data_IF_592414225234
#
_entry.id   IF_592414225234
#
_cell.length_a   1.000
_cell.length_b   1.000
_cell.length_c   1.000
_cell.angle_alpha   90.00
_cell.angle_beta   90.00
_cell.angle_gamma   90.00
#
_symmetry.space_group_name_H-M   'P 1'
#
loop_
_entity.id
_entity.type
_entity.pdbx_description
1 polymer ?
#
# COMPACT_ATOMS: atom_id res chain seq x y z
N UNK A 1 0.82 -32.60 20.25
CA UNK A 1 2.30 -32.35 20.02
C UNK A 1 2.60 -31.78 21.22
N UNK A 2 3.80 -31.95 21.95
CA UNK A 2 4.52 -31.41 22.14
C UNK A 2 4.89 -30.37 21.91
N UNK A 3 4.67 -28.90 22.73
CA UNK A 3 4.71 -27.46 22.25
C UNK A 3 6.30 -26.97 23.14
N UNK A 4 7.06 -26.96 22.07
CA UNK A 4 8.48 -26.20 22.42
C UNK A 4 8.55 -25.43 23.23
N UNK A 5 8.78 -24.02 23.85
CA UNK A 5 9.27 -22.70 23.73
C UNK A 5 9.37 -21.79 23.24
N UNK A 6 10.25 -22.59 22.41
CA UNK A 6 10.11 -21.39 20.69
C UNK A 6 8.82 -21.45 19.80
N UNK A 7 7.82 -22.58 19.84
CA UNK A 7 7.23 -22.73 19.11
C UNK A 7 6.26 -21.95 19.74
N UNK A 8 5.97 -21.72 21.55
CA UNK A 8 5.07 -20.88 22.19
C UNK A 8 5.55 -18.88 21.50
N UNK A 9 6.27 -19.27 22.06
CA UNK A 9 6.68 -17.56 21.17
C UNK A 9 6.67 -17.33 20.05
N UNK A 10 6.77 -17.93 18.93
CA UNK A 10 6.50 -17.71 17.98
C UNK A 10 5.21 -17.50 17.53
N UNK A 11 4.24 -18.41 18.29
CA UNK A 11 2.59 -17.93 18.29
C UNK A 11 2.46 -16.15 18.39
N UNK A 12 3.05 -15.78 19.89
CA UNK A 12 2.70 -15.26 20.23
C UNK A 12 3.25 -13.78 19.55
N UNK A 13 4.80 -13.85 19.03
CA UNK A 13 5.43 -13.19 18.14
C UNK A 13 4.91 -12.56 16.47
N UNK A 14 3.63 -13.70 16.33
CA UNK A 14 2.95 -13.44 15.22
C UNK A 14 2.01 -12.69 15.39
N UNK A 15 1.16 -13.05 16.51
CA UNK A 15 -0.23 -12.39 16.69
C UNK A 15 0.77 -10.58 16.89
N UNK A 16 1.36 -10.49 17.86
CA UNK A 16 2.11 -9.19 18.23
C UNK A 16 2.51 -8.56 16.90
N UNK A 17 3.04 -8.83 15.81
CA UNK A 17 2.89 -8.15 14.93
C UNK A 17 2.51 -8.20 14.20
N UNK A 18 1.30 -9.12 13.85
CA UNK A 18 0.26 -8.82 13.07
C UNK A 18 -0.98 -7.74 13.73
N UNK A 19 -1.24 -8.15 14.69
CA UNK A 19 -1.89 -7.23 15.60
C UNK A 19 -1.41 -5.78 15.46
N UNK A 20 0.03 -5.25 15.69
CA UNK A 20 0.14 -3.87 15.46
C UNK A 20 -0.01 -3.23 13.94
N UNK A 21 0.34 -4.24 13.06
CA UNK A 21 0.14 -3.91 11.72
C UNK A 21 -1.62 -3.19 11.62
N UNK A 22 -2.47 -4.05 11.95
CA UNK A 22 -3.78 -3.85 12.13
C UNK A 22 -4.33 -2.35 12.44
N UNK A 23 -3.68 -2.07 14.42
CA UNK A 23 -3.67 -1.27 15.05
C UNK A 23 -3.41 0.06 14.36
N UNK A 24 -2.16 -0.09 13.88
CA UNK A 24 -1.74 1.24 13.10
C UNK A 24 -2.40 1.56 11.70
N UNK A 25 -2.60 0.37 11.11
CA UNK A 25 -3.80 0.90 9.97
C UNK A 25 -4.90 1.45 10.38
N UNK A 26 -5.57 0.89 11.38
CA UNK A 26 -6.75 1.17 11.90
C UNK A 26 -6.37 2.97 12.63
N UNK A 27 -5.45 3.14 13.20
CA UNK A 27 -5.29 4.66 13.56
C UNK A 27 -5.21 5.57 12.59
N UNK A 28 -4.27 5.01 11.51
CA UNK A 28 -4.53 6.10 10.34
C UNK A 28 -5.49 6.57 9.51
N UNK A 29 -6.67 5.27 9.35
CA UNK A 29 -7.81 5.24 9.03
C UNK A 29 -8.59 6.20 9.58
N UNK A 30 -8.59 6.35 10.86
CA UNK A 30 -9.17 7.84 11.76
C UNK A 30 -8.58 8.55 11.61
N UNK A 31 -7.32 8.92 11.99
CA UNK A 31 -6.96 10.47 11.66
C UNK A 31 -6.49 10.74 10.34
N UNK A 32 -6.25 10.34 9.68
CA UNK A 32 -5.92 10.48 8.03
C UNK A 32 -7.26 9.92 6.72
N UNK A 33 -7.99 10.09 7.20
CA UNK A 33 -9.36 9.86 5.87
C UNK A 33 -9.05 10.38 5.06
N UNK A 34 -8.76 11.37 4.57
CA UNK A 34 -8.68 12.35 3.37
C UNK A 34 -8.18 11.35 2.26
N UNK A 35 -6.25 10.60 2.24
CA UNK A 35 -5.69 9.90 1.57
C UNK A 35 -6.80 8.72 1.20
N UNK A 36 -6.87 8.14 2.09
CA UNK A 36 -7.87 6.66 1.91
C UNK A 36 -9.31 7.08 1.19
N UNK A 37 -9.58 8.00 1.32
CA UNK A 37 -11.42 8.40 0.39
C UNK A 37 -11.01 8.97 -0.61
N UNK A 38 -10.14 9.54 -1.08
CA UNK A 38 -9.50 10.13 -2.45
C UNK A 38 -9.30 8.68 -3.03
N UNK A 39 -8.61 7.59 -2.75
CA UNK A 39 -8.44 6.75 -3.38
C UNK A 39 -9.39 5.55 -3.65
N UNK A 40 -10.63 5.72 -2.46
CA UNK A 40 -11.59 4.86 -2.84
C UNK A 40 -13.02 5.62 -4.08
N UNK A 41 -12.63 6.70 -3.59
CA UNK A 41 -13.33 7.29 -4.77
C UNK A 41 -12.67 7.35 -6.67
N UNK A 42 -11.42 7.23 -6.31
CA UNK A 42 -10.53 7.08 -7.79
C UNK A 42 -10.67 5.63 -8.25
N UNK A 43 -11.47 4.78 -7.02
CA UNK A 43 -11.33 3.27 -8.27
C UNK A 43 -12.07 2.89 -8.97
N UNK A 44 -11.60 2.13 -9.43
CA UNK A 44 -12.47 1.28 -10.82
C UNK A 44 -13.90 0.83 -9.86
N UNK A 45 -14.11 0.59 -8.81
CA UNK A 45 -15.09 -0.40 -7.89
C UNK A 45 -15.25 0.43 -6.69
N UNK A 46 -15.02 1.86 -6.81
CA UNK A 46 -14.73 2.43 -5.65
C UNK A 46 -16.63 3.13 -5.83
N UNK A 47 -17.54 2.93 -7.08
CA UNK A 47 -19.07 3.23 -7.10
C UNK A 47 -19.52 2.19 -6.47
N UNK A 48 -19.40 1.28 -6.89
CA UNK A 48 -19.88 0.01 -6.07
C UNK A 48 -19.85 0.00 -4.25
N UNK A 49 -18.65 0.53 -3.72
CA UNK A 49 -18.88 1.06 -2.06
C UNK A 49 -19.36 1.91 -1.37
N UNK A 50 -19.19 3.44 -2.75
CA UNK A 50 -19.99 4.31 -2.28
C UNK A 50 -20.79 4.75 -2.64
N UNK A 51 -21.95 3.65 -2.77
CA UNK A 51 -23.52 3.06 -2.69
C UNK A 51 -24.05 2.85 -1.24
N UNK A 52 -23.32 2.27 -0.56
CA UNK A 52 -23.98 1.72 0.54
C UNK A 52 -23.46 2.84 1.45
N UNK A 53 -21.68 3.73 1.42
CA UNK A 53 -22.17 4.68 2.27
C UNK A 53 -20.93 6.07 1.43
N UNK A 54 -20.72 6.90 2.09
CA UNK A 54 -20.22 7.73 1.69
C UNK A 54 -18.20 7.18 1.96
N UNK A 55 -17.51 7.45 1.11
CA UNK A 55 -16.27 7.15 1.10
C UNK A 55 -15.40 6.93 2.62
N UNK A 56 -15.69 8.72 2.81
CA UNK A 56 -15.03 8.98 4.36
C UNK A 56 -15.64 8.17 5.31
N UNK A 57 -17.08 7.91 5.76
CA UNK A 57 -17.36 6.67 6.58
C UNK A 57 -17.46 5.32 6.57
N UNK A 58 -16.66 5.18 5.31
CA UNK A 58 -16.61 3.81 5.09
C UNK A 58 -14.88 3.55 5.43
N UNK A 59 -14.33 4.57 4.91
CA UNK A 59 -12.79 4.34 5.71
C UNK A 59 -12.80 4.82 7.20
N UNK A 60 -13.81 5.55 8.37
CA UNK A 60 -13.80 5.34 9.47
C UNK A 60 -14.17 3.89 10.10
N UNK A 61 -15.54 3.70 9.31
CA UNK A 61 -15.83 2.56 9.90
C UNK A 61 -14.69 0.86 9.81
N UNK A 62 -14.34 1.04 8.73
CA UNK A 62 -13.38 0.57 8.30
C UNK A 62 -11.90 0.71 9.51
N UNK A 63 -11.31 1.60 10.05
CA UNK A 63 -10.70 1.73 10.61
C UNK A 63 -11.07 1.51 12.25
N UNK A 64 -12.26 1.91 12.65
CA UNK A 64 -12.81 1.26 13.68
C UNK A 64 -12.45 -0.28 14.17
N UNK A 65 -12.83 -0.75 12.76
CA UNK A 65 -12.92 -2.19 12.62
C UNK A 65 -11.82 -2.79 13.13
N UNK A 66 -10.72 -2.39 12.31
CA UNK A 66 -9.47 -2.59 12.35
C UNK A 66 -8.69 -2.25 13.47
N UNK A 67 -9.20 -1.29 14.57
CA UNK A 67 -8.44 -1.03 15.95
C UNK A 67 -9.17 -1.89 16.81
N UNK A 68 -10.71 -2.16 16.76
CA UNK A 68 -10.84 -3.29 17.87
C UNK A 68 -10.69 -4.24 17.09
N UNK A 69 -10.56 -4.74 16.39
CA UNK A 69 -10.35 -6.15 16.33
C UNK A 69 -8.51 -6.63 16.23
N UNK A 70 -7.81 -6.01 16.03
CA UNK A 70 -6.36 -5.69 16.33
C UNK A 70 -6.13 -5.88 17.43
N UNK A 71 -6.86 -5.13 18.42
CA UNK A 71 -6.47 -4.96 19.51
C UNK A 71 -7.30 -6.38 20.13
N UNK A 72 -8.21 -6.33 20.20
CA UNK A 72 -8.77 -7.96 20.41
C UNK A 72 -7.50 -9.01 19.68
N UNK A 73 -7.25 -9.17 18.63
CA UNK A 73 -6.31 -10.19 18.30
C UNK A 73 -5.21 -10.00 19.00
N UNK A 74 -4.77 -8.84 19.52
CA UNK A 74 -3.52 -8.53 20.24
C UNK A 74 -3.42 -9.14 21.46
N UNK A 75 -4.80 -9.15 22.82
CA UNK A 75 -5.31 -9.69 23.42
C UNK A 75 -5.58 -11.24 23.80
N UNK A 76 -5.44 -11.55 22.51
CA UNK A 76 -6.02 -12.85 22.41
C UNK A 76 -7.47 -13.57 23.13
N UNK A 77 -8.11 -12.29 22.83
CA UNK A 77 -9.86 -12.13 23.14
C UNK A 77 -10.46 -12.27 21.94
N UNK A 78 -11.56 -13.49 22.07
CA UNK A 78 -12.14 -14.03 21.07
C UNK A 78 -11.40 -14.17 19.56
N UNK A 79 -10.31 -14.80 19.38
CA UNK A 79 -9.28 -14.32 18.57
C UNK A 79 -9.48 -14.93 17.31
N UNK A 80 -10.57 -16.12 16.92
CA UNK A 80 -11.02 -16.57 15.97
C UNK A 80 -12.07 -15.58 15.31
N UNK A 81 -12.71 -14.72 15.96
CA UNK A 81 -13.68 -13.82 15.31
C UNK A 81 -12.81 -12.35 15.26
N UNK A 82 -12.18 -12.10 16.06
CA UNK A 82 -11.49 -11.59 15.92
C UNK A 82 -10.58 -11.55 14.45
N UNK A 83 -10.04 -12.23 14.46
CA UNK A 83 -9.39 -12.68 12.72
C UNK A 83 -10.47 -13.05 12.04
N UNK A 84 -11.35 -13.29 12.01
CA UNK A 84 -12.32 -13.26 10.90
C UNK A 84 -13.14 -11.91 10.28
N UNK A 85 -13.25 -11.37 11.28
CA UNK A 85 -13.95 -9.65 11.37
C UNK A 85 -12.80 -9.18 10.89
N UNK A 86 -11.10 -9.01 10.78
CA UNK A 86 -10.08 -8.20 10.16
C UNK A 86 -10.21 -8.98 8.63
N UNK A 87 -10.46 -10.31 8.68
CA UNK A 87 -10.44 -10.61 7.05
C UNK A 87 -11.58 -10.17 6.06
N UNK A 88 -12.94 -10.29 7.21
CA UNK A 88 -13.67 -9.90 6.20
C UNK A 88 -13.81 -8.05 5.89
N UNK A 89 -13.08 -7.27 6.46
CA UNK A 89 -12.70 -6.00 6.60
C UNK A 89 -11.29 -5.81 5.15
N UNK A 90 -10.68 -6.62 5.63
CA UNK A 90 -9.68 -6.89 4.94
C UNK A 90 -9.89 -6.85 2.81
N UNK A 91 -10.83 -8.25 3.15
CA UNK A 91 -11.03 -8.34 1.52
C UNK A 91 -11.61 -7.44 1.03
N UNK A 92 -13.03 -6.36 1.45
CA UNK A 92 -13.70 -5.68 0.44
C UNK A 92 -12.70 -4.62 0.37
N UNK A 93 -11.57 -3.99 1.32
CA UNK A 93 -10.73 -3.07 1.11
C UNK A 93 -9.80 -3.53 0.01
N UNK A 94 -9.23 -4.53 0.02
CA UNK A 94 -8.44 -5.24 -1.20
C UNK A 94 -8.62 -4.96 -2.38
N UNK A 95 -10.06 -5.95 -2.52
CA UNK A 95 -11.04 -6.45 -3.95
C UNK A 95 -11.12 -4.49 -4.48
N UNK A 96 -11.65 -3.39 -3.88
CA UNK A 96 -11.85 -1.73 -3.99
C UNK A 96 -10.91 -1.33 -4.13
N UNK A 97 -9.83 -0.86 -3.88
CA UNK A 97 -8.87 0.07 -3.87
C UNK A 97 -7.39 -0.73 -4.61
N UNK A 98 -7.22 -1.65 -4.25
CA UNK A 98 -6.20 -2.44 -4.12
C UNK A 98 -5.42 -3.56 -5.47
N UNK A 99 -6.61 -4.26 -6.05
CA UNK A 99 -6.70 -4.86 -7.09
C UNK A 99 -6.17 -3.95 -8.69
N UNK A 100 -6.72 -2.55 -8.73
CA UNK A 100 -6.53 -1.69 -9.78
C UNK A 100 -5.73 -0.45 -9.46
N UNK A 101 -4.86 -0.48 -8.38
CA UNK A 101 -3.56 0.18 -8.31
C UNK A 101 -2.10 -0.20 -8.84
N UNK A 102 -1.54 0.73 -9.58
CA UNK A 102 -0.65 0.92 -10.38
C UNK A 102 0.65 0.03 -8.93
N UNK A 103 0.90 -0.85 -9.57
CA UNK A 103 1.94 -1.67 -8.64
C UNK A 103 1.46 -2.85 -7.73
N UNK A 104 1.63 -4.01 -7.99
CA UNK A 104 1.28 -5.06 -6.80
C UNK A 104 1.73 -5.19 -5.65
N UNK A 105 2.58 -4.43 -4.76
CA UNK A 105 3.14 -3.91 -3.70
C UNK A 105 1.96 -3.64 -2.41
N UNK A 106 1.24 -3.17 -2.36
CA UNK A 106 0.69 -3.13 -1.85
C UNK A 106 -0.98 -4.58 -1.71
N UNK A 107 -1.22 -5.11 -2.84
CA UNK A 107 -2.00 -6.36 -3.38
C UNK A 107 -1.11 -7.60 -2.28
N UNK A 108 -0.15 -7.90 -2.60
CA UNK A 108 0.72 -8.55 -1.39
C UNK A 108 1.41 -8.06 -0.44
N UNK A 109 1.08 -7.33 0.25
CA UNK A 109 0.89 -7.06 1.60
C UNK A 109 -0.57 -7.73 2.06
N UNK A 110 -1.50 -7.08 1.65
CA UNK A 110 -2.65 -7.21 2.07
C UNK A 110 -2.93 -9.21 2.11
N UNK A 111 -2.61 -9.67 0.88
CA UNK A 111 -2.37 -11.59 0.76
C UNK A 111 -1.46 -11.54 1.72
N UNK A 112 -0.97 -10.86 2.66
CA UNK A 112 0.34 -11.75 3.49
C UNK A 112 -0.65 -11.55 4.73
N UNK A 113 -1.33 -10.60 4.98
CA UNK A 113 -2.16 -10.28 6.41
C UNK A 113 -3.43 -11.48 6.20
N UNK A 114 -3.62 -11.61 4.73
CA UNK A 114 -5.06 -12.34 4.58
C UNK A 114 -4.22 -14.00 5.50
N UNK A 115 -2.89 -14.05 5.25
CA UNK A 115 -2.35 -15.77 5.26
C UNK A 115 -2.05 -15.80 7.09
N UNK A 116 -1.85 -14.79 7.92
CA UNK A 116 -1.88 -14.32 9.14
C UNK A 116 -3.19 -14.79 9.65
N UNK A 117 -4.41 -14.21 9.12
CA UNK A 117 -5.42 -14.33 9.79
C UNK A 117 -6.14 -15.48 9.73
N UNK A 118 -5.76 -16.19 8.52
CA UNK A 118 -6.53 -17.57 8.25
C UNK A 118 -5.63 -18.34 9.10
N UNK A 119 -4.42 -17.95 9.38
CA UNK A 119 -4.00 -18.76 10.64
C UNK A 119 -4.35 -18.57 11.78
N UNK A 120 -4.43 -17.28 12.44
CA UNK A 120 -5.55 -17.67 13.70
C UNK A 120 -7.14 -17.72 13.94
N UNK A 121 -8.08 -17.59 12.46
CA UNK A 121 -9.09 -18.82 12.05
C UNK A 121 -9.05 -19.57 12.61
N UNK A 122 -7.86 -20.57 12.13
CA UNK A 122 -7.51 -21.83 12.48
C UNK A 122 -7.34 -22.46 13.69
N UNK A 123 -6.37 -21.62 14.12
CA UNK A 123 -5.68 -22.25 15.30
C UNK A 123 -5.81 -21.47 16.30
N UNK A 124 -6.53 -20.11 16.41
CA UNK A 124 -6.70 -19.28 17.75
C UNK A 124 -5.87 -18.71 18.15
N UNK A 125 -5.59 -18.15 19.81
CA UNK A 125 -4.52 -17.58 20.46
C UNK A 125 -3.48 -18.60 20.78
N UNK A 126 -3.76 -19.89 21.14
CA UNK A 126 -3.40 -21.25 21.06
C UNK A 126 -2.42 -20.49 22.95
N UNK A 127 -1.37 -19.72 22.74
CA UNK A 127 -0.64 -19.27 23.96
C UNK A 127 -1.00 -17.98 24.62
N UNK A 128 -0.93 -17.66 25.97
CA UNK A 128 -0.82 -15.93 25.90
C UNK A 128 -1.99 -15.56 25.64
N UNK A 129 -3.23 -16.06 25.51
CA UNK A 129 -4.09 -15.36 25.08
C UNK A 129 -5.24 -15.16 26.03
N UNK A 130 -5.71 -14.22 26.41
CA UNK A 130 -7.13 -14.32 26.98
C UNK A 130 -7.93 -15.01 27.35
N UNK A 131 -8.47 -15.74 25.83
CA UNK A 131 -8.95 -16.41 25.93
C UNK A 131 -9.06 -18.20 26.45
N UNK A 132 -7.89 -18.24 26.77
CA UNK A 132 -7.21 -18.93 27.98
C UNK A 132 -7.51 -18.93 28.96
N UNK A 133 -7.15 -17.53 29.66
CA UNK A 133 -7.79 -17.43 31.12
C UNK A 133 -9.41 -17.62 31.08
N UNK A 134 -10.02 -17.21 30.10
CA UNK A 134 -11.53 -16.85 30.18
C UNK A 134 -12.34 -18.57 30.16
N UNK A 135 -11.26 -19.38 29.56
CA UNK A 135 -11.90 -20.58 29.67
C UNK A 135 -11.08 -21.70 31.15
N UNK A 136 -9.94 -21.27 31.28
CA UNK A 136 -9.73 -21.83 32.58
C UNK A 136 -10.59 -21.14 33.29
N UNK A 137 -10.86 -20.14 34.01
CA UNK A 137 -11.84 -19.67 34.66
C UNK A 137 -13.41 -20.26 35.43
N UNK A 138 -13.99 -20.85 33.66
CA UNK A 138 -15.31 -20.80 33.53
C UNK A 138 -14.73 -22.53 34.13
N UNK A 139 -13.77 -23.46 33.72
CA UNK A 139 -13.78 -24.57 33.97
C UNK A 139 -13.54 -24.55 35.55
N UNK A 140 -12.51 -23.88 35.98
CA UNK A 140 -12.70 -23.68 37.78
C UNK A 140 -13.82 -23.25 38.85
N UNK A 141 -14.55 -22.28 37.98
CA UNK A 141 -15.81 -21.90 37.95
C UNK A 141 -16.89 -23.05 38.13
N UNK A 142 -17.24 -23.91 37.20
CA UNK A 142 -17.29 -25.27 37.23
C UNK A 142 -17.30 -26.43 37.92
N UNK A 143 -15.90 -26.73 38.42
CA UNK A 143 -15.62 -27.93 39.41
C UNK A 143 -16.21 -27.72 40.66
N UNK A 144 -16.43 -26.45 41.40
CA UNK A 144 -17.39 -26.50 42.51
C UNK A 144 -18.71 -26.69 42.47
N UNK A 145 -19.41 -26.77 41.09
CA UNK A 145 -20.97 -27.53 41.29
C UNK A 145 -21.03 -28.54 40.61
N UNK A 146 -21.07 -30.00 41.57
CA UNK A 146 -21.08 -31.15 41.20
C UNK A 146 -22.11 -31.61 40.30
N UNK A 147 -21.56 -32.96 39.48
CA UNK A 147 -22.30 -34.02 39.13
C UNK A 147 -23.84 -33.45 38.32
N UNK A 148 -24.14 -33.51 36.79
CA UNK A 148 -24.91 -34.50 36.45
C UNK A 148 -25.64 -33.57 35.10
N UNK A 149 -26.09 -34.51 34.18
CA UNK A 149 -26.50 -34.24 32.85
C UNK A 149 -26.66 -33.31 31.97
N UNK A 150 -26.15 -34.24 30.58
CA UNK A 150 -26.54 -33.32 29.17
C UNK A 150 -27.71 -32.73 28.87
N UNK A 151 -27.57 -31.73 28.36
CA UNK A 151 -28.65 -31.13 27.05
C UNK A 151 -28.25 -30.51 26.28
N UNK A 152 -27.78 -30.79 24.76
CA UNK A 152 -29.03 -30.88 23.63
C UNK A 152 -29.54 -29.88 23.50
N UNK A 153 -28.47 -29.16 22.21
CA UNK A 153 -29.53 -28.24 21.35
C UNK A 153 -29.39 -26.88 21.11
N UNK A 154 -28.66 -26.37 20.16
CA UNK A 154 -29.37 -24.97 19.26
C UNK A 154 -28.80 -24.05 19.35
N UNK A 155 -27.85 -23.69 18.13
CA UNK A 155 -28.57 -22.77 17.74
C UNK A 155 -27.64 -22.62 15.55
N UNK A 156 -28.50 -23.05 15.24
CA UNK A 156 -28.36 -23.04 13.64
C UNK A 156 -29.80 -22.11 13.54
N UNK A 157 -29.22 -20.48 12.87
CA UNK A 157 -30.22 -20.30 11.77
C UNK A 157 -29.39 -18.76 11.72
N UNK A 158 -29.37 -17.93 10.47
CA UNK A 158 -28.96 -16.72 10.44
C UNK A 158 -27.72 -16.30 9.44
N UNK A 159 -27.79 -16.76 8.00
CA UNK A 159 -28.26 -16.19 7.18
C UNK A 159 -27.91 -16.93 5.76
N UNK A 160 -28.88 -17.30 5.02
CA UNK A 160 -28.61 -17.35 3.75
C UNK A 160 -29.83 -16.88 3.15
N UNK A 161 -30.21 -16.09 2.39
CA UNK A 161 -31.08 -15.84 1.30
C UNK A 161 -30.50 -14.58 0.28
N UNK A 162 -29.96 -15.17 -0.39
CA UNK A 162 -30.04 -14.25 -1.76
C UNK A 162 -29.70 -15.21 -2.71
N UNK A 163 -30.61 -15.95 -3.33
CA UNK A 163 -31.15 -16.39 -4.32
C UNK A 163 -31.63 -15.69 -5.41
N UNK A 164 -30.85 -15.11 -6.35
CA UNK A 164 -31.04 -13.91 -7.51
C UNK A 164 -30.50 -15.44 -8.55
N UNK A 165 -31.61 -15.69 -9.23
CA UNK A 165 -31.84 -15.62 -10.69
C UNK A 165 -30.83 -16.45 -11.67
N UNK A 166 -30.95 -17.32 -12.03
CA UNK A 166 -30.46 -17.69 -13.66
C UNK A 166 -30.80 -16.70 -14.69
N UNK A 167 -30.39 -16.23 -15.41
CA UNK A 167 -30.32 -16.93 -17.14
C UNK A 167 -29.15 -16.42 -17.65
N UNK A 168 -29.18 -17.87 -18.53
CA UNK A 168 -28.21 -18.17 -19.78
C UNK A 168 -26.63 -17.26 -20.26
N UNK A 169 -26.38 -18.65 -20.63
CA UNK A 169 -25.24 -19.28 -21.44
C UNK A 169 -24.81 -17.67 -22.29
N UNK A 170 -23.40 -17.31 -21.77
CA UNK A 170 -22.70 -16.28 -23.19
C UNK A 170 -22.24 -17.13 -23.54
N UNK A 171 -21.57 -16.91 -24.91
CA UNK A 171 -20.42 -17.84 -26.03
C UNK A 171 -19.50 -17.28 -25.13
N UNK A 172 -18.31 -18.31 -25.59
CA UNK A 172 -17.09 -17.82 -25.98
C UNK A 172 -16.91 -16.86 -26.75
N UNK A 173 -16.27 -15.45 -26.03
CA UNK A 173 -15.67 -14.88 -27.24
C UNK A 173 -14.12 -15.33 -27.70
N UNK A 174 -14.42 -15.77 -28.70
CA UNK A 174 -12.75 -15.41 -29.71
C UNK A 174 -11.68 -13.76 -29.49
N UNK A 175 -10.75 -14.68 -28.83
CA UNK A 175 -9.63 -13.15 -28.88
C UNK A 175 -9.78 -12.87 -30.67
N UNK A 176 -10.50 -12.30 -30.89
CA UNK A 176 -10.06 -11.26 -32.09
C UNK A 176 -8.63 -10.52 -31.85
N UNK A 177 -7.26 -10.13 -32.03
CA UNK A 177 -6.26 -9.38 -32.09
C UNK A 177 -6.82 -7.87 -32.40
N UNK A 178 -6.75 -7.30 -31.37
CA UNK A 178 -6.69 -5.87 -31.49
C UNK A 178 -5.43 -5.61 -32.62
N UNK A 179 -6.31 -5.02 -33.69
CA UNK A 179 -5.20 -4.66 -34.82
C UNK A 179 -4.25 -3.67 -34.13
N UNK A 180 -3.36 -3.44 -34.60
CA UNK A 180 -2.72 -2.00 -34.95
C UNK A 180 -3.28 -1.18 -35.44
N UNK A 181 -3.56 -0.37 -34.23
CA UNK A 181 -4.04 1.29 -35.24
C UNK A 181 -2.69 2.33 -35.56
N UNK A 182 -1.95 1.55 -36.76
CA UNK A 182 -1.50 2.86 -37.18
C UNK A 182 -0.92 4.25 -36.56
N UNK A 183 0.20 4.45 -36.08
CA UNK A 183 0.59 5.85 -35.62
C UNK A 183 -0.28 7.22 -36.62
N UNK A 184 -0.13 8.20 -36.22
CA UNK A 184 -0.22 9.72 -36.34
C UNK A 184 1.12 10.59 -35.38
N UNK A 185 1.65 11.34 -36.42
CA UNK A 185 1.79 11.98 -35.98
C UNK A 185 3.22 12.71 -34.67
N UNK A 186 4.05 12.21 -34.72
CA UNK A 186 5.35 12.88 -34.13
C UNK A 186 4.90 14.00 -33.20
N UNK A 187 4.50 13.53 -31.85
CA UNK A 187 3.75 14.88 -30.69
C UNK A 187 5.38 14.92 -29.88
N UNK A 188 6.49 15.49 -29.82
CA UNK A 188 7.18 15.21 -29.23
C UNK A 188 6.83 15.52 -27.39
N UNK A 189 6.94 14.87 -26.61
CA UNK A 189 7.05 14.62 -25.12
C UNK A 189 7.44 15.14 -24.37
N UNK A 190 7.35 15.66 -22.96
CA UNK A 190 8.34 16.60 -22.07
C UNK A 190 8.24 15.38 -21.07
N UNK A 191 9.59 15.19 -20.12
CA UNK A 191 9.24 14.33 -18.92
C UNK A 191 10.14 15.00 -17.54
N UNK A 192 9.79 14.62 -16.75
CA UNK A 192 9.88 14.62 -15.76
C UNK A 192 10.60 13.87 -14.53
N UNK A 193 11.50 14.12 -13.89
CA UNK A 193 11.42 12.63 -13.00
C UNK A 193 11.46 13.42 -11.45
N UNK A 194 10.91 13.13 -10.44
CA UNK A 194 11.51 13.44 -9.00
C UNK A 194 11.89 12.44 -8.85
N UNK A 195 13.45 12.86 -7.96
CA UNK A 195 14.01 11.72 -7.28
C UNK A 195 14.46 12.35 -5.58
N UNK A 196 14.19 11.00 -5.01
CA UNK A 196 14.11 11.32 -3.18
C UNK A 196 15.60 10.34 -2.84
N UNK A 197 16.15 9.70 -3.32
CA UNK A 197 17.47 9.35 -2.87
C UNK A 197 18.56 9.34 -3.75
N UNK A 198 19.61 9.81 -3.14
CA UNK A 198 20.80 9.95 -4.60
C UNK A 198 21.07 8.79 -5.27
N UNK A 199 21.34 7.65 -5.19
CA UNK A 199 20.99 6.52 -6.40
C UNK A 199 19.98 6.28 -7.29
N UNK A 200 18.92 7.28 -7.33
CA UNK A 200 17.90 7.32 -8.25
C UNK A 200 18.53 7.93 -8.89
N UNK A 201 19.82 8.99 -9.38
CA UNK A 201 20.61 9.39 -10.16
C UNK A 201 20.69 8.29 -11.22
N UNK A 202 21.39 6.52 -11.24
CA UNK A 202 21.14 6.36 -12.28
C UNK A 202 20.17 6.17 -12.74
N UNK A 203 18.95 5.95 -11.68
CA UNK A 203 17.81 5.13 -12.60
C UNK A 203 17.23 6.38 -13.91
N UNK A 204 17.62 7.25 -13.14
CA UNK A 204 16.66 9.00 -14.14
C UNK A 204 17.66 8.95 -15.37
N UNK A 205 19.28 8.59 -15.28
CA UNK A 205 20.12 8.82 -16.09
C UNK A 205 20.00 7.44 -17.44
N UNK A 206 20.01 6.30 -16.88
CA UNK A 206 19.42 5.32 -17.79
C UNK A 206 18.08 5.06 -18.33
N UNK A 207 17.23 5.72 -17.90
CA UNK A 207 15.65 6.14 -18.05
C UNK A 207 15.69 7.57 -19.45
N UNK A 208 16.82 8.26 -19.49
CA UNK A 208 17.15 9.43 -20.24
C UNK A 208 17.28 8.71 -21.52
N UNK A 209 18.49 8.14 -21.23
CA UNK A 209 19.25 7.64 -22.40
C UNK A 209 18.39 6.61 -23.46
N UNK A 210 17.52 5.78 -22.61
CA UNK A 210 16.54 5.03 -23.12
C UNK A 210 15.44 5.45 -24.03
N UNK A 211 14.74 6.58 -23.27
CA UNK A 211 13.61 7.87 -23.95
C UNK A 211 14.32 8.89 -24.84
N UNK A 212 14.50 8.26 -26.21
CA UNK A 212 15.33 9.68 -27.03
C UNK A 212 14.11 9.67 -27.93
N UNK A 213 14.52 11.03 -28.89
CA UNK A 213 13.78 11.43 -29.92
C UNK A 213 13.30 10.50 -30.93
N UNK A 214 13.84 9.55 -31.51
CA UNK A 214 13.53 8.45 -32.06
C UNK A 214 13.22 7.18 -31.15
N UNK A 215 12.59 7.23 -30.08
CA UNK A 215 12.02 5.96 -29.43
C UNK A 215 10.60 5.84 -29.40
N UNK A 216 9.62 5.12 -29.49
CA UNK A 216 8.36 5.61 -29.35
C UNK A 216 7.75 6.14 -27.88
N UNK A 217 9.23 6.63 -27.15
CA UNK A 217 8.82 7.77 -26.24
C UNK A 217 9.25 9.39 -26.38
N UNK A 218 9.50 9.25 -28.03
CA UNK A 218 9.76 10.51 -28.44
C UNK A 218 10.10 12.03 -27.93
N UNK A 219 10.84 12.26 -26.76
CA UNK A 219 11.69 12.50 -25.95
C UNK A 219 12.52 13.78 -26.27
N UNK A 220 11.40 15.38 -26.06
CA UNK A 220 12.34 16.72 -26.20
C UNK A 220 12.79 16.88 -25.09
N UNK A 221 12.30 16.93 -24.15
CA UNK A 221 12.61 17.44 -22.55
C UNK A 221 12.78 16.63 -21.60
N UNK A 222 13.51 16.39 -20.99
CA UNK A 222 13.92 15.72 -19.87
C UNK A 222 14.84 16.39 -18.60
N UNK A 223 13.46 16.80 -17.27
CA UNK A 223 13.69 17.63 -16.21
C UNK A 223 14.63 16.09 -15.18
N UNK A 224 15.32 16.25 -14.32
CA UNK A 224 15.41 15.80 -13.12
C UNK A 224 14.96 16.92 -11.56
N UNK A 225 14.60 16.71 -10.91
CA UNK A 225 13.96 17.15 -10.01
C UNK A 225 14.64 16.37 -8.38
N UNK A 226 15.47 17.33 -8.05
CA UNK A 226 16.35 16.71 -7.09
C UNK A 226 15.55 17.11 -5.69
N UNK A 227 15.09 16.65 -5.21
CA UNK A 227 14.32 16.40 -3.66
C UNK A 227 14.97 15.17 -2.52
N UNK A 228 14.60 15.64 -1.55
CA UNK A 228 15.27 14.94 -0.05
C UNK A 228 16.12 14.31 0.12
N UNK A 229 16.87 13.79 0.29
CA UNK A 229 18.12 13.13 0.47
C UNK A 229 18.85 13.03 -1.18
N UNK A 230 18.34 12.83 -1.96
CA UNK A 230 18.85 12.97 -3.69
C UNK A 230 19.87 14.15 -3.75
N UNK A 231 20.07 15.21 -3.19
CA UNK A 231 20.59 16.80 -3.05
C UNK A 231 21.90 16.19 -2.86
N UNK A 232 22.09 15.54 -2.53
CA UNK A 232 23.70 15.25 -1.71
C UNK A 232 24.47 14.58 -2.68
N UNK A 233 23.49 13.55 -4.02
CA UNK A 233 24.52 13.26 -4.89
C UNK A 233 24.95 14.47 -5.59
N UNK A 234 24.31 15.60 -6.08
CA UNK A 234 25.00 16.82 -6.82
C UNK A 234 26.12 17.69 -5.59
N UNK A 235 26.41 17.31 -5.06
CA UNK A 235 27.40 17.85 -4.05
C UNK A 235 28.67 17.40 -5.24
N UNK A 236 30.17 18.79 -5.17
CA UNK A 236 30.97 17.82 -5.83
C UNK A 236 31.79 17.07 -5.22
N UNK A 237 32.36 16.40 -6.21
CA UNK A 237 33.10 14.94 -5.27
C UNK A 237 31.99 13.72 -4.87
N UNK A 238 31.17 13.84 -5.22
CA UNK A 238 30.28 12.21 -4.65
C UNK A 238 30.33 11.30 -5.70
N UNK A 239 29.58 10.18 -5.61
CA UNK A 239 29.61 9.06 -5.86
C UNK A 239 29.16 8.95 -7.37
N UNK A 240 28.25 10.24 -7.58
CA UNK A 240 27.26 9.92 -8.49
C UNK A 240 27.33 11.24 -9.30
N UNK A 241 28.71 11.83 -9.38
CA UNK A 241 28.92 12.89 -10.43
C UNK A 241 29.18 12.59 -11.44
N UNK A 242 29.94 11.50 -11.97
CA UNK A 242 30.10 10.65 -13.08
C UNK A 242 29.30 10.33 -13.79
N UNK A 243 28.25 9.78 -13.00
CA UNK A 243 26.71 9.85 -13.82
C UNK A 243 26.08 11.30 -14.29
N UNK A 244 25.86 11.64 -13.46
CA UNK A 244 25.41 13.63 -13.76
C UNK A 244 25.80 13.92 -15.14
N UNK A 245 27.64 13.70 -15.10
CA UNK A 245 27.67 14.04 -16.46
C UNK A 245 27.52 13.65 -17.44
N UNK A 246 27.00 12.16 -17.73
CA UNK A 246 26.25 11.07 -18.05
C UNK A 246 24.84 11.43 -18.66
N UNK A 247 24.31 11.74 -17.39
CA UNK A 247 22.80 12.35 -17.81
C UNK A 247 23.09 13.63 -18.59
N UNK A 248 23.81 14.80 -18.01
CA UNK A 248 24.05 15.80 -18.81
C UNK A 248 24.42 15.76 -20.32
N UNK A 249 24.63 14.76 -20.50
CA UNK A 249 25.23 14.53 -22.31
C UNK A 249 24.36 13.92 -22.83
N UNK A 250 23.72 13.09 -21.85
CA UNK A 250 22.20 12.69 -22.84
C UNK A 250 20.89 13.78 -22.67
N UNK A 251 21.33 14.76 -22.20
CA UNK A 251 20.62 16.16 -22.67
C UNK A 251 19.47 15.88 -21.41
N UNK A 252 19.58 15.47 -19.79
CA UNK A 252 18.84 15.93 -18.43
C UNK A 252 19.12 17.30 -18.11
N UNK A 253 18.37 17.79 -18.03
CA UNK A 253 17.92 19.09 -17.21
C UNK A 253 18.12 19.04 -15.54
N UNK A 254 19.09 19.00 -14.88
CA UNK A 254 19.29 18.86 -13.39
C UNK A 254 18.66 20.11 -12.64
N UNK A 255 17.17 20.07 -11.76
CA UNK A 255 17.05 20.92 -10.55
C UNK A 255 17.19 20.11 -9.54
N UNK A 256 17.07 21.13 -8.63
CA UNK A 256 17.61 20.83 -6.85
C UNK A 256 16.91 21.38 -6.10
N UNK A 257 16.45 20.93 -5.08
CA UNK A 257 15.53 21.67 -4.15
C UNK A 257 15.86 22.40 -2.87
N UNK A 258 15.89 23.77 -3.13
CA UNK A 258 16.35 24.60 -2.25
C UNK A 258 16.02 24.57 -0.69
N UNK A 259 14.80 24.01 -0.50
CA UNK A 259 14.27 23.62 0.71
C UNK A 259 15.29 22.21 1.09
N UNK A 260 15.17 21.65 0.24
CA UNK A 260 15.90 20.03 0.59
C UNK A 260 17.51 20.31 0.34
N UNK A 261 17.96 21.40 0.34
CA UNK A 261 18.82 21.73 0.88
C UNK A 261 19.50 22.19 2.14
N UNK A 262 18.58 23.34 2.19
CA UNK A 262 18.39 23.78 3.55
C UNK A 262 18.34 23.18 5.07
N UNK A 263 17.26 22.00 4.56
CA UNK A 263 17.22 21.01 5.18
C UNK A 263 18.07 20.08 5.90
N UNK A 264 19.07 19.79 4.61
CA UNK A 264 20.38 18.73 4.80
C UNK A 264 21.85 19.52 4.99
N UNK A 265 21.33 20.46 5.23
CA UNK A 265 22.66 22.01 5.29
C UNK A 265 23.84 21.72 4.04
N UNK A 266 23.30 21.93 2.92
CA UNK A 266 24.30 21.44 1.89
C UNK A 266 24.08 23.10 1.48
N UNK A 267 25.74 23.70 0.85
CA UNK A 267 26.04 25.09 0.94
C UNK A 267 25.66 24.71 -0.77
N UNK A 268 25.02 25.86 -1.59
CA UNK A 268 24.77 25.71 -2.95
C UNK A 268 26.10 25.87 -3.34
N UNK A 269 26.84 26.73 -3.12
CA UNK A 269 28.25 26.54 -4.01
C UNK A 269 29.36 25.16 -4.05
N UNK A 270 28.62 24.23 -3.35
CA UNK A 270 29.36 22.87 -3.14
C UNK A 270 28.62 21.96 -4.44
N UNK A 271 27.40 22.40 -5.30
CA UNK A 271 27.17 21.27 -5.86
C UNK A 271 27.54 21.58 -7.11
N UNK A 272 27.46 20.99 -8.28
CA UNK A 272 28.09 20.26 -9.59
C UNK A 272 27.30 21.69 -10.46
N UNK A 273 28.02 21.79 -11.36
CA UNK A 273 27.94 23.10 -12.30
C UNK A 273 27.05 22.74 -13.25
N UNK A 274 26.23 24.04 -13.38
CA UNK A 274 25.14 23.13 -14.54
C UNK A 274 23.68 22.97 -14.08
N UNK A 275 23.56 23.03 -12.47
CA UNK A 275 22.07 22.56 -11.78
C UNK A 275 21.66 24.06 -11.58
N UNK A 276 20.38 24.14 -11.56
CA UNK A 276 19.29 25.34 -11.21
C UNK A 276 18.85 24.87 -9.77
N UNK A 277 18.95 25.80 -8.99
CA UNK A 277 18.12 25.55 -7.37
C UNK A 277 16.88 25.99 -7.59
N UNK A 278 15.44 25.21 -7.32
CA UNK A 278 14.31 25.59 -7.39
C UNK A 278 13.98 25.84 -5.55
N UNK A 279 13.31 26.99 -5.16
CA UNK A 279 12.99 27.09 -3.55
C UNK A 279 12.15 25.99 -3.00
N UNK A 280 11.28 25.30 -3.92
CA UNK A 280 10.19 24.06 -4.04
C UNK A 280 10.37 23.14 -4.69
N UNK A 281 11.30 21.95 -4.63
CA UNK A 281 10.75 20.96 -5.69
C UNK A 281 9.47 20.39 -6.10
N UNK A 282 8.65 20.37 -5.27
CA UNK A 282 7.18 19.61 -5.21
C UNK A 282 6.08 20.89 -6.29
N UNK A 283 6.12 22.07 -5.46
CA UNK A 283 5.73 22.69 -6.58
C UNK A 283 5.94 23.45 -7.77
N UNK A 284 7.19 23.04 -7.82
CA UNK A 284 7.93 22.62 -9.36
C UNK A 284 7.57 21.53 -10.05
N UNK A 285 7.27 20.16 -9.69
CA UNK A 285 6.79 19.08 -10.22
C UNK A 285 5.12 19.50 -10.50
N UNK A 286 4.46 20.11 -9.89
CA UNK A 286 3.30 20.52 -10.55
C UNK A 286 2.89 21.48 -11.40
N UNK A 287 4.01 22.83 -11.07
CA UNK A 287 3.99 23.54 -12.44
C UNK A 287 4.42 22.86 -13.71
N UNK A 288 5.51 22.05 -13.88
CA UNK A 288 6.10 21.01 -15.70
C UNK A 288 4.74 19.91 -15.58
N UNK A 289 3.76 19.50 -14.42
CA UNK A 289 2.60 18.51 -14.98
C UNK A 289 1.56 19.59 -15.93
N UNK A 290 1.62 20.73 -14.86
CA UNK A 290 0.36 21.57 -15.58
C UNK A 290 1.01 22.41 -17.18
N UNK A 291 2.34 22.10 -17.37
CA UNK A 291 2.72 22.45 -18.61
C UNK A 291 2.70 21.48 -19.55
N UNK A 292 1.70 19.87 -18.91
CA UNK A 292 2.07 18.87 -20.09
C UNK A 292 3.36 18.01 -20.06
N UNK A 293 4.02 18.37 -18.66
CA UNK A 293 5.32 17.28 -18.89
C UNK A 293 4.36 15.59 -17.92
N UNK A 294 5.04 14.27 -18.72
CA UNK A 294 4.79 13.76 -18.24
C UNK A 294 5.63 12.99 -16.95
N UNK A 295 5.05 12.80 -15.82
CA UNK A 295 6.06 12.90 -14.57
C UNK A 295 6.00 11.26 -13.78
N UNK A 296 7.28 11.16 -13.23
CA UNK A 296 7.70 10.17 -12.53
C UNK A 296 8.45 10.37 -11.51
N UNK A 297 7.66 9.94 -10.28
CA UNK A 297 8.70 9.79 -8.90
C UNK A 297 9.24 8.76 -8.59
N UNK A 298 10.54 8.72 -8.34
CA UNK A 298 11.20 7.55 -7.73
C UNK A 298 12.09 7.89 -6.38
#
# INVERSE_FOLDING_TARGET
>A
MESTPLQRISYLALRLMGSLIFIMAGLNHLFDTAGPSARLQKAPLGDLATWMAPAETLVMLAGIGLLIGGLALLAGFITRLAAAGLLAILIPITLTIQVAAEGSGPLFKNIALGGILLFFIANGSVWYGLDQWLHHRKITSMKTKNNHKNYVAALVIGLLTLTACIPTALPAQTATPAAEKSAPATSAKNYAVLISQPNHVKAAVNTAEAITPSSTYQRQQFVVMACAKSVEAFVKGSAMEQEIQKGKAAGVTYRICGMSLTQFTIDPASLVEGVEIIPNGLTHMFELQAQGFITVEL
#
